data_IF_422210625582
#
_entry.id   IF_422210625582
#
_cell.length_a   1.000
_cell.length_b   1.000
_cell.length_c   1.000
_cell.angle_alpha   90.00
_cell.angle_beta   90.00
_cell.angle_gamma   90.00
#
_symmetry.space_group_name_H-M   'P 1'
#
loop_
_entity.id
_entity.type
_entity.pdbx_description
1 polymer ?
#
# COMPACT_ATOMS: atom_id res chain seq x y z
N UNK A 1 18.06 -65.84 -13.09
CA UNK A 1 16.82 -65.49 -13.99
C UNK A 1 16.57 -64.57 -13.39
N UNK A 2 14.92 -63.92 -14.20
CA UNK A 2 13.92 -62.66 -13.65
C UNK A 2 14.76 -60.95 -14.24
N UNK A 3 14.50 -60.94 -14.91
CA UNK A 3 14.56 -59.53 -15.62
C UNK A 3 13.16 -58.74 -16.24
N UNK A 4 11.71 -59.21 -15.80
CA UNK A 4 11.10 -59.42 -16.69
C UNK A 4 9.98 -58.48 -16.13
N UNK A 5 9.55 -58.26 -14.52
CA UNK A 5 8.85 -57.47 -14.16
C UNK A 5 8.76 -55.74 -14.13
N UNK A 6 9.70 -55.47 -13.99
CA UNK A 6 9.92 -54.14 -13.81
C UNK A 6 8.86 -53.04 -14.59
N UNK A 7 8.77 -53.37 -15.74
CA UNK A 7 8.43 -52.78 -16.98
C UNK A 7 6.42 -52.20 -16.77
N UNK A 8 5.83 -53.51 -15.93
CA UNK A 8 4.34 -53.74 -15.87
C UNK A 8 4.34 -52.56 -14.51
N UNK A 9 5.22 -52.88 -13.42
CA UNK A 9 4.89 -51.76 -11.90
C UNK A 9 4.61 -50.44 -12.15
N UNK A 10 5.24 -49.85 -13.70
CA UNK A 10 5.24 -48.52 -13.85
C UNK A 10 3.81 -47.93 -14.54
N UNK A 11 3.06 -48.76 -14.74
CA UNK A 11 1.63 -48.02 -16.19
C UNK A 11 0.59 -47.68 -14.90
N UNK A 12 0.29 -47.93 -13.34
CA UNK A 12 -0.88 -48.25 -12.75
C UNK A 12 -0.76 -46.79 -12.11
N UNK A 13 0.22 -46.06 -11.66
CA UNK A 13 0.52 -44.91 -11.46
C UNK A 13 0.42 -43.91 -11.82
N UNK A 14 -0.45 -43.76 -13.19
CA UNK A 14 -0.48 -42.50 -13.85
C UNK A 14 -1.99 -41.96 -14.18
N UNK A 15 -2.78 -42.18 -13.52
CA UNK A 15 -3.98 -41.83 -14.40
C UNK A 15 -5.12 -41.71 -13.27
N UNK A 16 -5.00 -40.93 -11.72
CA UNK A 16 -5.93 -40.72 -10.88
C UNK A 16 -5.56 -39.16 -10.45
N UNK A 17 -5.32 -37.82 -11.65
CA UNK A 17 -5.37 -36.46 -11.00
C UNK A 17 -5.72 -35.89 -12.31
N UNK A 18 -6.71 -36.10 -12.83
CA UNK A 18 -7.67 -35.13 -13.08
C UNK A 18 -9.08 -35.20 -12.56
N UNK A 19 -9.18 -33.80 -12.16
CA UNK A 19 -10.42 -32.96 -12.18
C UNK A 19 -10.16 -31.72 -11.54
N UNK A 20 -10.37 -30.78 -11.48
CA UNK A 20 -10.73 -29.58 -11.14
C UNK A 20 -9.97 -28.27 -10.49
N UNK A 21 -8.93 -28.00 -11.29
CA UNK A 21 -8.78 -26.52 -10.83
C UNK A 21 -9.62 -25.56 -11.74
N UNK A 22 -10.77 -25.27 -11.05
CA UNK A 22 -11.25 -24.03 -11.12
C UNK A 22 -10.63 -22.97 -11.02
N UNK A 23 -10.53 -21.91 -11.97
CA UNK A 23 -9.69 -20.43 -11.78
C UNK A 23 -10.61 -19.80 -11.50
N UNK A 24 -10.93 -19.86 -9.73
CA UNK A 24 -11.55 -19.40 -9.14
C UNK A 24 -10.54 -17.36 -9.09
N UNK A 25 -11.20 -16.64 -10.42
CA UNK A 25 -10.82 -15.42 -10.79
C UNK A 25 -11.31 -14.98 -9.75
N UNK A 26 -10.18 -14.60 -8.26
CA UNK A 26 -11.06 -13.73 -7.36
C UNK A 26 -10.94 -11.88 -8.06
N UNK A 27 -11.66 -11.63 -8.15
CA UNK A 27 -11.83 -10.38 -8.80
C UNK A 27 -10.56 -9.10 -8.29
N UNK A 28 -9.85 -9.05 -8.40
CA UNK A 28 -8.20 -8.20 -8.16
C UNK A 28 -8.71 -6.75 -8.08
N UNK A 29 -9.83 -6.62 -6.75
CA UNK A 29 -9.92 -5.14 -6.34
C UNK A 29 -9.09 -4.50 -5.31
N UNK A 30 -8.45 -4.17 -6.54
CA UNK A 30 -7.48 -3.22 -5.44
C UNK A 30 -8.30 -2.41 -4.40
N UNK A 31 -8.13 -2.89 -3.08
CA UNK A 31 -8.22 -2.53 -1.49
C UNK A 31 -7.81 -1.52 -1.38
N UNK A 32 -8.10 -0.05 -1.07
CA UNK A 32 -7.36 1.25 -0.77
C UNK A 32 -6.78 0.53 0.84
N UNK A 33 -5.88 1.25 1.08
CA UNK A 33 -5.17 0.90 2.69
C UNK A 33 -6.07 1.69 3.23
N UNK A 34 -6.37 0.91 4.82
CA UNK A 34 -6.82 1.01 5.47
C UNK A 34 -6.83 2.80 5.81
N UNK A 35 -7.54 3.40 6.83
CA UNK A 35 -7.55 4.77 7.06
C UNK A 35 -6.77 4.88 8.48
N UNK A 36 -5.88 5.39 9.24
CA UNK A 36 -5.10 4.97 10.01
C UNK A 36 -5.96 6.25 10.88
N UNK A 37 -5.89 5.59 12.48
CA UNK A 37 -6.86 5.86 13.53
C UNK A 37 -5.95 6.79 14.15
N UNK A 38 -6.48 7.33 14.97
CA UNK A 38 -5.98 8.55 16.03
C UNK A 38 -4.51 8.50 16.65
N UNK A 39 -4.80 7.20 17.21
CA UNK A 39 -3.08 6.58 17.71
C UNK A 39 -2.43 7.01 16.45
N UNK A 40 -2.52 5.90 15.62
CA UNK A 40 -1.68 5.87 14.72
C UNK A 40 -1.21 7.18 13.93
N UNK A 41 -2.27 7.99 13.36
CA UNK A 41 -1.65 9.53 13.47
C UNK A 41 -0.92 9.94 14.06
N UNK A 42 -0.88 10.42 15.38
CA UNK A 42 -0.05 10.57 16.20
C UNK A 42 1.14 10.10 16.30
N UNK A 43 1.50 8.79 16.25
CA UNK A 43 2.56 8.23 15.95
C UNK A 43 3.47 8.59 15.25
N UNK A 44 2.47 8.72 13.48
CA UNK A 44 3.16 8.98 12.30
C UNK A 44 3.80 10.11 12.64
N UNK A 45 2.75 11.65 13.26
CA UNK A 45 3.54 12.92 13.82
C UNK A 45 4.71 12.89 14.53
N UNK A 46 4.87 11.91 15.05
CA UNK A 46 6.01 12.18 16.25
C UNK A 46 6.66 11.17 15.78
N UNK A 47 7.16 10.17 14.72
CA UNK A 47 8.15 9.64 13.94
C UNK A 47 8.53 10.44 12.83
N UNK A 48 7.41 11.51 12.35
CA UNK A 48 7.98 12.34 11.75
C UNK A 48 8.74 13.71 12.49
N UNK A 49 8.19 13.93 13.57
CA UNK A 49 8.86 15.21 14.51
C UNK A 49 10.08 14.73 14.59
N UNK A 50 10.52 13.36 14.98
CA UNK A 50 12.09 12.81 15.37
C UNK A 50 12.78 13.00 14.56
N UNK A 51 12.82 12.39 13.10
CA UNK A 51 13.43 12.14 11.36
C UNK A 51 13.54 14.00 11.27
N UNK A 52 12.80 14.84 11.28
CA UNK A 52 12.62 15.58 10.45
C UNK A 52 13.31 16.85 11.53
N UNK A 53 13.15 16.47 12.71
CA UNK A 53 13.41 17.07 14.26
C UNK A 53 12.93 18.46 13.75
N UNK A 54 11.47 18.51 14.24
CA UNK A 54 10.77 19.77 13.59
C UNK A 54 10.84 20.47 15.11
N UNK A 55 10.40 21.60 15.28
CA UNK A 55 9.62 22.42 16.30
C UNK A 55 8.53 22.23 16.67
N UNK A 56 8.20 22.41 18.10
CA UNK A 56 6.94 22.19 18.80
C UNK A 56 5.81 22.89 17.94
N UNK A 57 6.48 24.26 17.22
CA UNK A 57 5.21 24.83 16.00
C UNK A 57 4.50 24.31 15.61
N UNK A 58 6.05 23.50 14.42
CA UNK A 58 5.78 22.59 13.07
C UNK A 58 5.16 21.43 13.70
N UNK A 59 5.85 20.98 14.24
CA UNK A 59 4.57 19.69 14.75
C UNK A 59 3.58 19.44 15.54
N UNK A 60 2.92 20.88 15.88
CA UNK A 60 1.45 21.08 16.47
C UNK A 60 0.66 21.64 15.03
N UNK A 61 1.55 22.32 13.93
CA UNK A 61 0.62 22.67 12.63
C UNK A 61 0.34 21.09 12.07
N UNK A 62 1.52 20.35 11.67
CA UNK A 62 1.50 19.43 11.12
C UNK A 62 0.45 18.33 11.62
N UNK A 63 0.46 18.11 12.89
CA UNK A 63 -0.09 17.39 13.53
C UNK A 63 -1.61 17.51 12.94
N UNK A 64 -2.04 19.01 12.87
CA UNK A 64 -3.66 19.03 12.22
C UNK A 64 -3.60 18.86 11.11
N UNK A 65 -2.33 19.18 10.40
CA UNK A 65 -2.57 18.81 8.53
C UNK A 65 -2.70 17.42 8.40
N UNK A 66 -2.03 16.63 9.35
CA UNK A 66 -2.78 14.95 8.95
C UNK A 66 -3.56 14.76 9.46
N UNK A 67 -4.42 15.01 10.55
CA UNK A 67 -5.42 14.63 11.17
C UNK A 67 -6.63 15.53 10.03
N UNK A 68 -6.81 16.45 9.71
CA UNK A 68 -7.22 17.06 8.66
C UNK A 68 -6.85 16.41 7.20
N UNK A 69 -5.74 15.78 6.52
CA UNK A 69 -6.02 15.07 5.60
C UNK A 69 -6.54 13.85 5.33
N UNK A 70 -6.30 13.10 6.63
CA UNK A 70 -7.16 11.88 6.57
C UNK A 70 -8.66 11.37 7.06
N UNK A 71 -9.25 12.69 7.64
CA UNK A 71 -10.69 13.39 7.59
C UNK A 71 -11.32 13.09 6.03
N UNK A 72 -10.73 14.05 5.46
CA UNK A 72 -10.73 14.10 4.11
C UNK A 72 -10.60 13.15 3.41
N UNK A 73 -9.34 12.20 3.77
CA UNK A 73 -9.51 10.77 2.87
C UNK A 73 -10.99 10.02 3.01
N UNK A 74 -11.32 9.79 4.42
CA UNK A 74 -12.09 9.46 4.92
C UNK A 74 -13.47 9.88 4.44
N UNK A 75 -13.52 11.47 4.28
CA UNK A 75 -14.86 11.40 3.74
C UNK A 75 -14.98 11.40 1.94
N UNK A 76 -13.89 11.28 1.20
CA UNK A 76 -14.19 10.72 0.05
C UNK A 76 -14.45 9.51 -0.30
N UNK A 77 -13.77 8.81 0.50
CA UNK A 77 -14.24 7.47 0.59
C UNK A 77 -15.51 6.72 0.85
N UNK A 78 -15.69 7.38 1.98
CA UNK A 78 -16.84 7.34 2.27
C UNK A 78 -18.41 7.83 1.63
N UNK A 79 -18.18 8.90 0.95
CA UNK A 79 -19.37 9.79 0.03
C UNK A 79 -19.58 8.91 -1.50
N UNK A 80 -18.51 7.79 -1.98
CA UNK A 80 -18.34 7.43 -2.97
C UNK A 80 -19.25 6.23 -3.14
N UNK A 81 -20.01 6.01 -3.78
CA UNK A 81 -20.72 4.84 -4.57
C UNK A 81 -20.00 4.65 -6.30
N UNK A 82 -18.88 5.41 -6.51
CA UNK A 82 -18.16 5.57 -7.22
C UNK A 82 -17.40 4.16 -8.07
N UNK A 83 -16.79 4.44 -9.41
CA UNK A 83 -16.02 2.98 -9.36
C UNK A 83 -14.39 4.01 -8.62
N UNK A 84 -13.80 2.74 -8.18
CA UNK A 84 -12.46 2.81 -7.40
C UNK A 84 -11.55 4.02 -7.98
N UNK A 85 -11.50 3.82 -9.10
CA UNK A 85 -10.37 4.64 -9.86
C UNK A 85 -10.68 6.44 -9.56
N UNK A 86 -12.37 6.90 -9.65
CA UNK A 86 -12.11 8.63 -9.55
C UNK A 86 -11.77 8.34 -8.09
N UNK A 87 -12.36 7.81 -7.00
CA UNK A 87 -11.68 7.76 -5.58
C UNK A 87 -10.50 8.32 -5.56
N UNK A 88 -9.67 7.16 -6.35
CA UNK A 88 -8.32 7.17 -6.70
C UNK A 88 -7.76 8.51 -7.12
N UNK A 89 -8.18 9.33 -7.86
CA UNK A 89 -8.07 10.63 -8.74
C UNK A 89 -7.93 11.87 -7.22
N UNK A 90 -9.13 11.71 -6.98
CA UNK A 90 -9.61 12.46 -5.65
C UNK A 90 -8.61 12.71 -4.83
N UNK A 91 -8.29 11.26 -4.53
CA UNK A 91 -6.86 11.52 -2.85
C UNK A 91 -5.82 11.48 -3.65
N UNK A 92 -5.00 11.23 -4.55
CA UNK A 92 -4.07 11.33 -5.06
C UNK A 92 -3.76 13.21 -5.38
N UNK A 93 -5.01 14.17 -5.74
CA UNK A 93 -5.22 15.37 -5.69
C UNK A 93 -5.04 15.94 -3.77
N UNK A 94 -5.67 15.07 -3.32
CA UNK A 94 -5.62 15.54 -1.81
C UNK A 94 -4.42 15.01 -1.27
N UNK A 95 -3.19 14.30 -1.28
CA UNK A 95 -2.69 13.77 -1.31
C UNK A 95 -1.06 14.78 -1.58
N UNK A 96 -1.07 15.29 -3.03
CA UNK A 96 -0.36 16.54 -3.56
C UNK A 96 -0.86 17.76 -2.82
N UNK A 97 -1.67 17.70 -2.64
CA UNK A 97 -2.03 19.30 -1.87
C UNK A 97 -1.34 19.24 -0.57
N UNK A 98 -1.74 18.69 0.50
CA UNK A 98 -1.11 17.78 1.93
C UNK A 98 0.45 18.04 1.64
N UNK A 99 0.84 17.33 0.51
CA UNK A 99 2.40 17.26 0.54
C UNK A 99 2.85 19.09 0.58
N UNK A 100 2.11 19.64 -0.82
CA UNK A 100 2.80 21.08 -0.50
C UNK A 100 2.31 21.77 0.53
N UNK A 101 1.23 21.63 1.26
CA UNK A 101 0.96 21.96 3.31
C UNK A 101 1.96 21.93 3.83
N UNK A 102 2.70 20.72 3.92
CA UNK A 102 3.55 20.10 4.91
C UNK A 102 4.56 20.67 4.29
N UNK A 103 5.53 20.30 3.19
CA UNK A 103 6.66 21.24 2.76
C UNK A 103 6.79 23.22 2.95
N UNK A 104 5.22 23.55 3.04
CA UNK A 104 5.26 25.15 2.78
C UNK A 104 5.99 25.22 4.22
N UNK A 105 5.54 24.48 6.00
CA UNK A 105 5.53 24.16 7.05
C UNK A 105 7.30 24.28 7.43
N UNK A 106 7.74 23.47 6.56
CA UNK A 106 9.26 23.07 6.31
C UNK A 106 10.33 23.80 5.83
N UNK A 107 11.74 24.31 7.23
CA UNK A 107 12.60 24.56 6.24
C UNK A 107 13.16 23.57 5.25
N UNK A 108 14.25 24.14 4.45
CA UNK A 108 14.97 23.65 3.02
C UNK A 108 15.60 22.30 3.50
N UNK A 109 16.22 22.19 4.98
CA UNK A 109 16.97 21.14 4.90
C UNK A 109 15.96 20.03 5.62
N UNK A 110 15.01 20.38 6.39
CA UNK A 110 13.77 19.65 6.48
C UNK A 110 12.94 18.80 5.20
N UNK A 111 12.65 19.87 4.50
CA UNK A 111 12.23 19.45 2.79
C UNK A 111 12.78 18.06 2.58
N UNK A 112 14.04 18.46 2.37
CA UNK A 112 14.74 17.08 1.75
C UNK A 112 14.98 15.91 2.81
N UNK A 113 14.99 15.83 4.25
CA UNK A 113 14.39 15.02 4.71
C UNK A 113 13.20 14.56 4.49
N UNK A 114 12.05 15.56 4.59
CA UNK A 114 10.75 14.75 4.41
C UNK A 114 10.80 14.30 2.82
N UNK A 115 11.02 14.50 1.73
CA UNK A 115 10.67 13.73 0.60
C UNK A 115 11.50 12.88 0.60
N UNK A 116 13.09 12.43 1.95
CA UNK A 116 13.54 10.93 1.36
C UNK A 116 12.52 10.08 2.13
N UNK A 117 11.93 10.52 3.36
CA UNK A 117 10.69 9.69 4.13
C UNK A 117 9.80 9.66 3.39
N UNK A 118 8.92 10.43 2.51
CA UNK A 118 7.93 10.16 1.65
C UNK A 118 8.53 8.95 0.60
N UNK A 119 9.31 9.28 0.13
CA UNK A 119 10.02 8.19 -0.90
C UNK A 119 9.68 7.00 -0.56
N UNK A 120 10.62 6.68 0.77
CA UNK A 120 11.21 5.67 1.66
C UNK A 120 9.37 5.01 1.65
N UNK A 121 8.56 5.63 2.29
CA UNK A 121 6.93 5.04 2.65
C UNK A 121 6.19 4.53 1.09
N UNK A 122 6.60 5.04 0.12
CA UNK A 122 6.20 4.86 -1.52
C UNK A 122 6.89 3.89 -2.07
N UNK A 123 7.95 3.75 -1.46
CA UNK A 123 8.54 2.53 -2.17
C UNK A 123 8.35 1.24 -1.33
N UNK A 124 7.97 1.28 -0.03
CA UNK A 124 8.10 0.33 0.81
C UNK A 124 6.15 -0.45 -0.10
N UNK A 125 5.43 0.50 -0.52
CA UNK A 125 4.43 0.58 -1.46
C UNK A 125 4.05 -0.50 -2.94
N UNK A 126 5.37 0.15 -2.97
CA UNK A 126 5.42 -0.73 -4.36
C UNK A 126 6.27 -2.23 -4.45
N UNK A 127 7.08 -2.55 -2.88
CA UNK A 127 7.28 -3.92 -3.19
C UNK A 127 6.37 -4.84 -2.40
N UNK A 128 5.15 -4.18 -2.39
CA UNK A 128 3.97 -5.14 -1.41
C UNK A 128 3.19 -5.09 -2.83
N UNK A 129 3.25 -4.99 -4.22
CA UNK A 129 2.87 -5.60 -5.02
C UNK A 129 3.07 -7.03 -5.61
N UNK A 130 2.59 -7.99 -5.12
CA UNK A 130 2.17 -9.36 -5.40
C UNK A 130 3.17 -9.22 -6.99
N UNK A 131 4.43 -9.69 -7.38
CA UNK A 131 5.27 -9.86 -8.85
C UNK A 131 3.94 -9.82 -10.09
N UNK A 132 3.87 -8.84 -10.79
CA UNK A 132 3.26 -8.78 -12.25
C UNK A 132 3.39 -10.21 -12.14
N UNK A 133 2.61 -11.22 -12.69
CA UNK A 133 2.95 -12.66 -13.45
C UNK A 133 4.10 -12.47 -14.80
N UNK A 134 5.13 -12.41 -14.32
CA UNK A 134 6.21 -12.51 -15.72
C UNK A 134 6.38 -13.86 -15.97
N UNK A 135 6.72 -14.17 -17.38
CA UNK A 135 6.80 -15.53 -17.40
C UNK A 135 5.99 -16.40 -17.92
N UNK A 136 5.93 -17.19 -18.97
CA UNK A 136 6.79 -16.68 -20.84
C UNK A 136 6.31 -18.17 -21.33
#
# INVERSE_FOLDING_TARGET
>A
MMKKYTKLLWLILASLFITNIAPAQKNGRQILPPIPDTNSIKEIVKNLSIELSLNKEQEEQISKLYFKHFEDVKNISEKTKYSNSKVRKEIELLNADFEQEVNFLLKEKQKKKYEIYVNKVKLHRRDQKPPKGGKH
#
